data_IF_330443866946
#
_entry.id   IF_330443866946
#
_cell.length_a   1.000
_cell.length_b   1.000
_cell.length_c   1.000
_cell.angle_alpha   90.00
_cell.angle_beta   90.00
_cell.angle_gamma   90.00
#
_symmetry.space_group_name_H-M   'P 1'
#
loop_
_entity.id
_entity.type
_entity.pdbx_description
1 polymer ?
#
# COMPACT_ATOMS: atom_id res chain seq x y z
N UNK A 1 -7.18 16.33 14.01
CA UNK A 1 -7.69 16.46 12.62
C UNK A 1 -7.79 14.67 13.10
N UNK A 2 -9.16 14.18 13.35
CA UNK A 2 -9.55 13.13 13.48
C UNK A 2 -10.05 12.21 12.70
N UNK A 3 -10.35 13.00 11.29
CA UNK A 3 -10.33 12.05 9.91
C UNK A 3 -9.03 12.14 9.32
N UNK A 4 -9.61 11.19 7.85
CA UNK A 4 -8.58 10.95 6.90
C UNK A 4 -8.01 12.64 6.58
N UNK A 5 -6.88 12.41 5.55
CA UNK A 5 -6.46 13.58 4.78
C UNK A 5 -7.32 13.21 3.50
N UNK A 6 -7.50 14.61 2.94
CA UNK A 6 -8.37 14.94 1.44
C UNK A 6 -7.83 13.85 0.48
N UNK A 7 -6.36 13.60 0.21
CA UNK A 7 -5.55 13.35 -0.90
C UNK A 7 -5.32 11.54 -0.56
N UNK A 8 -6.09 11.15 0.82
CA UNK A 8 -5.74 9.61 1.01
C UNK A 8 -6.89 8.65 0.33
N UNK A 9 -8.05 8.93 0.32
CA UNK A 9 -9.03 8.58 -0.25
C UNK A 9 -9.08 7.75 -1.74
N UNK A 10 -7.97 8.92 -2.57
CA UNK A 10 -7.92 8.17 -4.36
C UNK A 10 -6.36 7.31 -3.80
N UNK A 11 -5.66 7.52 -3.32
CA UNK A 11 -4.00 7.18 -3.27
C UNK A 11 -4.14 5.71 -2.26
N UNK A 12 -4.92 5.32 -1.20
CA UNK A 12 -4.87 4.58 -0.50
C UNK A 12 -5.57 3.26 -1.52
N UNK A 13 -5.44 2.01 -0.53
CA UNK A 13 -6.10 0.82 -0.79
C UNK A 13 -7.70 0.68 -0.44
N UNK A 14 -8.70 0.49 -1.06
CA UNK A 14 -10.19 0.14 -0.90
C UNK A 14 -10.26 0.11 0.92
N UNK A 15 -9.15 -1.17 1.10
CA UNK A 15 -9.13 -1.97 2.98
C UNK A 15 -7.83 -1.32 3.45
N UNK A 16 -8.09 0.41 3.45
CA UNK A 16 -6.67 1.29 3.97
C UNK A 16 -7.09 1.44 5.40
N UNK A 17 -6.93 1.42 6.54
CA UNK A 17 -7.61 2.36 7.52
C UNK A 17 -7.72 3.66 7.03
N UNK A 18 -6.64 4.59 6.57
CA UNK A 18 -6.91 5.74 5.87
C UNK A 18 -7.76 6.40 4.79
N UNK A 19 -8.25 5.32 4.64
CA UNK A 19 -10.01 5.65 4.27
C UNK A 19 -11.10 6.26 5.30
N UNK A 20 -10.58 6.03 6.66
CA UNK A 20 -11.48 6.01 7.38
C UNK A 20 -10.94 7.06 8.67
N UNK A 21 -9.26 6.68 8.75
CA UNK A 21 -8.72 7.06 10.04
C UNK A 21 -7.85 8.26 9.65
N UNK A 22 -7.92 9.16 10.74
CA UNK A 22 -6.65 10.15 10.37
C UNK A 22 -5.07 10.01 10.70
N UNK A 23 -4.17 10.28 10.62
CA UNK A 23 -3.10 10.66 11.11
C UNK A 23 -2.85 10.06 12.85
N UNK A 24 -1.86 8.96 12.34
CA UNK A 24 -1.28 8.57 14.37
C UNK A 24 -2.96 7.90 14.58
N UNK A 25 -3.44 7.39 14.13
CA UNK A 25 -5.05 6.17 14.33
C UNK A 25 -4.93 4.67 13.64
N UNK A 26 -3.78 4.80 13.19
CA UNK A 26 -3.13 3.21 12.16
C UNK A 26 -1.69 3.21 12.83
N UNK A 27 -1.10 1.97 12.69
CA UNK A 27 0.43 1.93 12.62
C UNK A 27 0.30 1.58 11.25
N UNK A 28 2.09 1.60 10.96
CA UNK A 28 2.38 2.15 9.52
C UNK A 28 3.75 0.87 9.18
N UNK A 29 3.60 0.11 8.77
CA UNK A 29 4.40 -1.03 8.32
C UNK A 29 4.94 -1.37 7.67
N UNK A 30 6.77 -1.96 7.39
CA UNK A 30 7.02 -1.79 5.55
C UNK A 30 6.44 -2.51 4.59
N UNK A 31 5.88 -3.51 5.22
CA UNK A 31 5.25 -4.40 3.81
C UNK A 31 4.02 -5.46 4.61
N UNK A 32 3.46 -6.35 3.89
CA UNK A 32 2.47 -7.51 4.24
C UNK A 32 2.89 -8.36 4.96
N UNK A 33 2.30 -9.04 6.32
CA UNK A 33 3.00 -9.76 6.60
C UNK A 33 2.37 -10.78 8.04
N UNK A 34 2.38 -12.13 8.49
CA UNK A 34 1.35 -12.78 9.03
C UNK A 34 0.81 -12.00 10.34
N UNK A 35 1.96 -11.00 11.12
CA UNK A 35 1.75 -10.61 12.20
C UNK A 35 0.37 -9.02 11.95
N UNK A 36 0.39 -8.86 10.24
CA UNK A 36 -0.85 -7.50 10.62
C UNK A 36 -1.71 -8.27 9.32
N UNK A 37 -2.70 -9.21 9.59
CA UNK A 37 -4.10 -10.12 9.30
C UNK A 37 -4.91 -8.77 8.65
N UNK A 38 -5.81 -9.66 7.27
CA UNK A 38 -6.56 -9.03 7.19
C UNK A 38 -7.75 -8.89 8.15
N UNK A 39 -8.31 -8.67 8.82
CA UNK A 39 -9.67 -8.17 9.65
C UNK A 39 -10.89 -7.94 9.26
N UNK A 40 -12.13 -8.62 8.50
CA UNK A 40 -13.07 -8.39 7.77
C UNK A 40 -13.85 -7.79 9.33
N UNK A 41 -13.91 -8.15 10.15
CA UNK A 41 -14.86 -7.05 10.81
C UNK A 41 -14.61 -6.02 10.66
N UNK A 42 -13.29 -5.38 10.66
CA UNK A 42 -12.62 -4.08 10.90
C UNK A 42 -12.31 -3.67 9.76
N UNK A 43 -12.49 -4.35 8.62
CA UNK A 43 -12.45 -3.68 7.13
C UNK A 43 -10.83 -3.42 6.79
N UNK A 44 -9.89 -3.57 7.76
CA UNK A 44 -8.61 -3.41 7.57
C UNK A 44 -7.30 -4.22 8.07
N UNK A 45 -6.31 -4.08 7.68
CA UNK A 45 -5.30 -4.81 8.42
C UNK A 45 -5.10 -4.58 10.03
N UNK A 46 -4.65 -5.59 10.70
CA UNK A 46 -4.71 -5.15 12.21
C UNK A 46 -3.33 -5.82 12.55
N UNK A 47 -2.68 -5.32 13.77
CA UNK A 47 -1.98 -6.19 15.18
C UNK A 47 -2.37 -7.39 15.76
N UNK A 48 -1.96 -7.96 16.10
CA UNK A 48 -2.11 -8.94 17.42
C UNK A 48 -2.67 -8.23 18.96
N UNK A 49 -2.46 -7.28 18.86
CA UNK A 49 -3.62 -6.52 19.72
C UNK A 49 -5.02 -5.25 19.25
N UNK A 50 -5.23 -5.82 17.73
CA UNK A 50 -6.17 -4.99 17.49
C UNK A 50 -5.94 -3.86 16.63
N UNK A 51 -4.72 -3.32 17.00
CA UNK A 51 -4.62 -1.39 16.07
C UNK A 51 -5.05 -1.87 14.73
N UNK A 52 -5.41 -0.80 13.80
CA UNK A 52 -5.13 -0.76 12.64
C UNK A 52 -4.06 -0.81 11.84
N UNK A 53 -3.38 -1.43 11.02
CA UNK A 53 -2.40 -1.02 10.25
C UNK A 53 -2.32 -1.30 8.72
N UNK A 54 -1.42 0.02 8.13
CA UNK A 54 -1.47 -0.08 6.58
C UNK A 54 -0.01 -0.32 6.79
N UNK A 55 -0.02 -0.96 5.46
CA UNK A 55 1.06 -1.77 4.89
C UNK A 55 1.91 -1.47 3.92
N UNK A 56 1.43 -0.37 3.58
CA UNK A 56 1.87 0.09 2.09
C UNK A 56 2.41 1.99 2.56
N UNK A 57 3.31 2.04 3.27
CA UNK A 57 3.99 3.21 3.74
C UNK A 57 3.95 4.59 2.72
N UNK A 58 4.05 4.23 1.23
CA UNK A 58 4.08 5.03 0.22
C UNK A 58 2.90 5.66 -0.26
N UNK A 59 1.54 4.89 0.26
CA UNK A 59 0.54 5.34 -0.23
C UNK A 59 0.16 6.35 1.17
N UNK A 60 0.27 6.11 1.94
CA UNK A 60 -0.08 7.21 2.60
C UNK A 60 0.78 8.07 3.26
N UNK A 61 1.99 8.21 2.59
CA UNK A 61 3.22 9.30 2.93
C UNK A 61 3.51 9.47 4.25
N UNK A 62 3.77 8.11 4.63
CA UNK A 62 4.12 8.00 6.01
C UNK A 62 4.99 7.03 6.24
N UNK A 63 6.25 7.17 7.02
CA UNK A 63 7.00 6.03 7.45
C UNK A 63 7.18 5.08 7.88
N UNK A 64 7.41 4.03 8.05
CA UNK A 64 7.03 3.21 9.07
C UNK A 64 7.40 3.55 10.79
N UNK A 65 6.26 2.82 11.25
CA UNK A 65 6.16 3.71 12.47
C UNK A 65 5.04 3.21 13.11
N UNK A 66 5.36 2.76 14.65
CA UNK A 66 3.90 2.77 15.27
C UNK A 66 3.40 4.02 16.09
N UNK A 67 2.51 4.64 15.20
CA UNK A 67 2.41 5.35 15.75
C UNK A 67 0.37 5.30 16.70
N UNK A 68 -0.07 4.49 16.00
CA UNK A 68 -1.23 4.34 17.21
C UNK A 68 -0.72 3.27 18.73
N UNK A 69 -0.55 2.20 17.96
CA UNK A 69 0.30 1.11 19.31
C UNK A 69 0.53 1.95 20.19
N UNK A 70 1.83 2.72 19.64
CA UNK A 70 3.13 3.12 20.81
C UNK A 70 3.06 4.61 20.92
N UNK A 71 2.29 5.82 19.93
CA UNK A 71 2.53 6.93 20.42
C UNK A 71 3.46 7.58 19.64
N UNK A 72 4.27 6.87 18.81
CA UNK A 72 4.72 7.64 18.16
C UNK A 72 5.02 8.62 17.25
N UNK A 73 5.23 9.82 17.42
CA UNK A 73 5.22 11.18 16.72
C UNK A 73 5.40 11.41 15.48
N UNK A 74 3.96 11.89 14.67
CA UNK A 74 4.01 11.91 13.40
C UNK A 74 5.33 12.73 12.85
N UNK A 75 5.21 11.95 11.64
CA UNK A 75 6.35 12.87 10.86
C UNK A 75 6.25 14.28 10.53
N UNK A 76 7.00 15.33 10.22
CA UNK A 76 6.70 16.89 10.16
C UNK A 76 6.23 16.36 8.46
N UNK A 77 4.95 17.42 8.30
CA UNK A 77 4.46 17.84 6.94
C UNK A 77 5.41 17.23 5.76
N UNK A 78 6.23 18.13 5.79
CA UNK A 78 7.95 18.29 4.67
C UNK A 78 8.31 17.28 4.25
N UNK A 79 8.59 16.20 5.18
CA UNK A 79 8.85 14.94 5.06
C UNK A 79 8.66 13.83 3.83
N UNK A 80 9.89 13.81 3.11
CA UNK A 80 9.99 12.86 1.72
C UNK A 80 8.85 11.57 1.71
N UNK A 81 8.00 11.66 1.56
CA UNK A 81 6.99 10.36 0.81
C UNK A 81 8.20 9.12 0.97
N UNK A 82 7.91 7.85 1.50
CA UNK A 82 8.57 6.91 1.59
C UNK A 82 8.54 6.20 0.07
N UNK A 83 9.99 6.07 -0.56
CA UNK A 83 9.90 4.90 -1.31
C UNK A 83 9.72 3.91 -1.00
N UNK A 84 8.76 3.03 -2.19
CA UNK A 84 8.90 1.48 -1.44
C UNK A 84 10.07 0.32 -1.18
N UNK A 85 10.33 -0.15 -0.02
CA UNK A 85 11.91 -0.81 0.14
C UNK A 85 11.86 -2.01 -0.78
N UNK A 86 13.36 -2.92 -0.61
CA UNK A 86 12.83 -3.38 -1.67
C UNK A 86 12.58 -4.91 -1.17
N UNK A 87 12.08 -4.94 0.03
CA UNK A 87 11.07 -6.37 0.49
C UNK A 87 9.49 -6.10 -0.15
N UNK A 88 9.00 -4.79 -0.64
CA UNK A 88 7.75 -4.17 -1.07
C UNK A 88 8.08 -4.92 -2.99
N UNK A 89 8.89 -4.98 -3.13
CA UNK A 89 9.22 -5.25 -4.65
C UNK A 89 9.05 -7.00 -4.60
N UNK A 90 8.91 -7.50 -3.88
CA UNK A 90 9.13 -9.23 -4.01
C UNK A 90 8.13 -9.08 -4.39
N UNK A 91 7.32 -10.11 -5.51
CA UNK A 91 6.04 -10.73 -6.09
C UNK A 91 5.46 -11.44 -4.49
N UNK A 92 4.47 -10.90 -4.04
CA UNK A 92 3.45 -11.25 -3.22
C UNK A 92 3.38 -13.36 -3.31
N UNK A 93 2.78 -13.81 -1.85
CA UNK A 93 2.70 -15.31 -2.16
C UNK A 93 0.72 -15.26 -2.44
N UNK A 94 0.21 -13.94 -1.75
CA UNK A 94 -1.70 -13.98 -1.47
C UNK A 94 -2.04 -12.94 -2.41
N UNK A 95 -3.30 -13.53 -3.56
CA UNK A 95 -3.45 -12.26 -3.67
C UNK A 95 -3.86 -10.67 -3.79
N UNK A 96 -4.10 -11.19 -2.17
CA UNK A 96 -4.63 -10.01 -1.45
C UNK A 96 -3.50 -9.07 -1.33
N UNK A 97 -2.29 -9.07 -1.57
CA UNK A 97 -1.28 -8.12 -1.92
C UNK A 97 -0.84 -7.81 -3.10
N UNK A 98 -1.43 -8.22 -3.86
CA UNK A 98 -0.58 -7.95 -5.79
C UNK A 98 -0.58 -6.85 -5.67
N UNK A 99 -1.85 -6.07 -5.55
CA UNK A 99 -2.08 -4.51 -5.97
C UNK A 99 -0.95 -3.78 -4.73
N UNK A 100 -0.45 -3.94 -3.82
CA UNK A 100 -0.06 -3.41 -3.02
C UNK A 100 1.92 -3.30 -3.52
N UNK A 101 2.33 -4.81 -3.92
CA UNK A 101 3.28 -4.95 -4.95
C UNK A 101 3.20 -4.49 -6.18
N UNK A 102 1.85 -3.89 -7.05
CA UNK A 102 2.20 -3.40 -8.50
C UNK A 102 2.15 -1.66 -8.46
N UNK A 103 1.58 -1.72 -7.28
CA UNK A 103 2.23 0.12 -7.10
C UNK A 103 3.25 0.22 -6.46
N UNK A 104 3.58 -0.66 -5.55
CA UNK A 104 5.35 -0.52 -5.59
C UNK A 104 6.31 -0.76 -6.37
N UNK A 105 6.27 -1.93 -7.44
CA UNK A 105 6.76 -1.78 -8.97
C UNK A 105 6.52 -0.08 -10.04
N UNK A 106 5.68 -0.03 -10.14
CA UNK A 106 5.46 1.05 -10.63
C UNK A 106 6.07 2.50 -9.97
N UNK A 107 6.00 2.43 -8.76
CA UNK A 107 6.46 3.94 -8.29
C UNK A 107 7.78 3.99 -8.30
N UNK A 108 8.85 2.81 -8.32
CA UNK A 108 10.35 3.25 -8.84
C UNK A 108 10.89 3.15 -10.18
N UNK A 109 9.42 3.05 -10.70
CA UNK A 109 9.82 3.20 -12.19
C UNK A 109 10.05 4.40 -12.95
N UNK A 110 10.92 4.95 -13.47
CA UNK A 110 11.19 6.12 -14.19
C UNK A 110 9.69 6.38 -14.93
N UNK A 111 9.76 7.26 -15.46
CA UNK A 111 8.29 7.89 -16.32
C UNK A 111 8.10 7.02 -17.82
N UNK A 112 9.71 7.29 -18.18
CA UNK A 112 10.15 6.57 -19.75
C UNK A 112 10.17 5.26 -19.55
N UNK A 113 10.14 4.42 -18.03
CA UNK A 113 9.99 2.96 -18.28
C UNK A 113 8.75 2.27 -18.23
N UNK A 114 7.90 3.05 -17.71
CA UNK A 114 6.63 2.74 -17.02
C UNK A 114 5.94 2.03 -18.31
N UNK A 115 5.83 1.69 -18.83
CA UNK A 115 5.24 0.77 -20.42
C UNK A 115 6.27 -0.91 -20.19
N UNK A 116 6.85 -0.37 -19.86
CA UNK A 116 8.11 -1.54 -19.74
C UNK A 116 8.01 -2.49 -18.17
N UNK A 117 7.82 -1.73 -17.72
CA UNK A 117 8.17 -2.03 -16.12
C UNK A 117 6.05 -2.80 -15.95
N UNK A 118 5.04 -2.26 -16.39
CA UNK A 118 3.87 -2.67 -16.74
C UNK A 118 4.23 -3.74 -17.06
N UNK A 119 4.72 -4.18 -18.45
CA UNK A 119 5.11 -5.38 -18.65
C UNK A 119 5.73 -6.50 -18.41
N UNK A 120 6.56 -6.07 -17.16
CA UNK A 120 7.16 -6.87 -16.82
C UNK A 120 6.17 -7.59 -15.40
N UNK A 121 5.73 -6.59 -15.16
CA UNK A 121 5.03 -6.65 -13.35
C UNK A 121 4.09 -7.85 -13.83
N UNK A 122 3.01 -7.61 -15.10
CA UNK A 122 1.93 -7.88 -15.56
C UNK A 122 2.59 -9.84 -15.84
N UNK A 123 3.72 -9.98 -16.53
CA UNK A 123 4.65 -11.34 -16.70
C UNK A 123 4.64 -12.15 -15.57
N UNK A 124 5.76 -11.34 -14.14
CA UNK A 124 5.68 -11.91 -13.34
C UNK A 124 4.53 -12.60 -12.33
N UNK A 125 3.59 -11.53 -12.48
CA UNK A 125 2.43 -12.01 -11.66
C UNK A 125 1.91 -13.10 -12.00
N UNK A 126 1.74 -13.19 -13.58
CA UNK A 126 1.30 -14.60 -14.79
C UNK A 126 1.93 -15.49 -14.06
N UNK A 127 3.37 -15.59 -13.15
CA UNK A 127 3.85 -17.26 -12.95
C UNK A 127 3.10 -17.48 -11.50
N UNK A 128 2.45 -16.95 -10.98
CA UNK A 128 1.56 -17.18 -9.70
C UNK A 128 0.32 -16.90 -9.47
N UNK A 129 -0.35 -16.37 -10.29
CA UNK A 129 -1.84 -15.78 -10.15
C UNK A 129 -3.02 -16.14 -11.54
N UNK A 130 -3.47 -16.12 -11.14
CA UNK A 130 -4.90 -16.73 -12.60
C UNK A 130 -4.48 -14.68 -13.54
N UNK A 131 -4.42 -15.23 -14.84
CA UNK A 131 -4.51 -14.01 -15.51
C UNK A 131 -5.22 -13.22 -15.25
N UNK A 132 -6.84 -13.69 -15.18
CA UNK A 132 -7.93 -12.46 -15.44
C UNK A 132 -7.56 -11.99 -14.00
N UNK A 133 -7.36 -12.15 -12.61
CA UNK A 133 -6.82 -11.67 -12.10
C UNK A 133 -5.75 -10.35 -11.46
N UNK A 134 -4.75 -11.10 -12.22
CA UNK A 134 -3.49 -10.06 -13.10
C UNK A 134 -4.60 -9.29 -13.78
N UNK A 135 -4.57 -9.37 -15.00
CA UNK A 135 -5.34 -7.96 -15.46
C UNK A 135 -6.24 -7.05 -14.92
N UNK A 136 -7.11 -8.05 -13.84
CA UNK A 136 -7.88 -6.81 -13.26
C UNK A 136 -7.64 -5.69 -12.28
N UNK A 137 -6.50 -6.33 -11.89
CA UNK A 137 -5.90 -5.69 -10.45
C UNK A 137 -4.71 -4.76 -11.54
N UNK A 138 -3.94 -5.01 -12.63
CA UNK A 138 -3.28 -3.73 -12.85
C UNK A 138 -4.17 -3.07 -13.81
N UNK A 139 -5.43 -3.26 -13.84
CA UNK A 139 -6.33 -1.96 -14.40
C UNK A 139 -7.02 -0.85 -13.05
N UNK A 140 -6.62 -2.13 -12.12
CA UNK A 140 -7.66 -0.85 -10.96
C UNK A 140 -6.17 0.15 -10.78
N UNK A 141 -4.95 -0.52 -10.61
CA UNK A 141 -3.55 0.55 -10.53
C UNK A 141 -3.46 1.56 -11.57
N UNK A 142 -3.70 1.31 -12.34
CA UNK A 142 -2.91 2.17 -13.35
C UNK A 142 -4.30 3.30 -13.58
N UNK A 143 -5.62 2.81 -13.41
CA UNK A 143 -6.60 4.43 -13.06
C UNK A 143 -6.08 5.07 -11.79
N UNK A 144 -5.45 4.57 -11.10
CA UNK A 144 -5.01 5.35 -9.80
C UNK A 144 -3.08 6.25 -9.94
N UNK A 145 -2.56 5.21 -10.75
CA UNK A 145 -0.73 5.50 -10.78
C UNK A 145 -0.85 6.55 -11.97
N UNK A 146 -1.65 6.56 -13.10
CA UNK A 146 -1.55 7.04 -14.37
C UNK A 146 -2.12 8.07 -13.64
N UNK A 147 -3.12 8.79 -12.58
CA UNK A 147 -3.52 10.15 -12.44
C UNK A 147 -3.08 11.17 -11.44
N UNK A 148 -2.32 10.22 -10.51
CA UNK A 148 -1.20 10.58 -9.43
C UNK A 148 -0.02 11.10 -9.54
N UNK A 149 0.17 10.94 -11.35
CA UNK A 149 1.76 11.25 -11.82
C UNK A 149 1.97 12.61 -12.10
#
# INVERSE_FOLDING_TARGET
>A
MDGPLPEWCERTCVVCPAQELGPGRFDVVDRPGPDFAYDRAAGWRVDRDGHPVCVHPYRVGMPPGRYASAGVPLPAPSAAVPTPSPAALELPTEVDDLEGWLVATLRVAAPEQLFTAVARAERQAGERFAPGVVVQTLRRVLSVELANR
#
